data_IF_672384711393
#
_entry.id   IF_672384711393
#
_cell.length_a   1.000
_cell.length_b   1.000
_cell.length_c   1.000
_cell.angle_alpha   90.00
_cell.angle_beta   90.00
_cell.angle_gamma   90.00
#
_symmetry.space_group_name_H-M   'P 1'
#
loop_
_entity.id
_entity.type
_entity.pdbx_description
1 polymer ?
#
# COMPACT_ATOMS: atom_id res chain seq x y z
N UNK A 1 -34.14 20.11 -9.07
CA UNK A 1 -33.81 21.00 -9.85
C UNK A 1 -32.43 20.75 -9.45
N UNK A 2 -31.58 19.24 -10.37
CA UNK A 2 -30.27 19.31 -10.30
C UNK A 2 -29.57 19.48 -11.13
N UNK A 3 -29.11 21.14 -12.04
CA UNK A 3 -28.07 21.00 -12.95
C UNK A 3 -27.78 22.79 -12.84
N UNK A 4 -26.59 22.54 -12.24
CA UNK A 4 -25.39 23.49 -12.14
C UNK A 4 -24.35 23.44 -11.52
N UNK A 5 -23.62 22.12 -11.18
CA UNK A 5 -21.86 21.95 -10.52
C UNK A 5 -21.34 21.74 -11.86
N UNK A 6 -21.60 20.94 -12.52
CA UNK A 6 -20.70 20.55 -13.86
C UNK A 6 -19.98 20.90 -15.10
N UNK A 7 -20.24 21.95 -15.24
CA UNK A 7 -19.69 22.81 -16.20
C UNK A 7 -18.60 23.44 -16.11
N UNK A 8 -18.20 24.28 -14.36
CA UNK A 8 -17.50 24.75 -13.77
C UNK A 8 -16.42 23.94 -13.85
N UNK A 9 -16.20 22.56 -14.16
CA UNK A 9 -15.23 21.70 -13.76
C UNK A 9 -14.37 21.15 -15.46
N UNK A 10 -15.33 21.30 -16.49
CA UNK A 10 -14.55 20.71 -17.42
C UNK A 10 -14.01 22.10 -17.78
N UNK A 11 -14.22 23.31 -17.97
CA UNK A 11 -13.68 24.51 -18.31
C UNK A 11 -12.59 24.77 -17.33
N UNK A 12 -12.06 24.60 -16.13
CA UNK A 12 -11.03 24.35 -15.56
C UNK A 12 -9.87 23.03 -15.77
N UNK A 13 -10.95 22.08 -16.25
CA UNK A 13 -10.15 20.80 -16.82
C UNK A 13 -9.41 21.10 -17.67
N UNK A 14 -9.80 22.04 -18.73
CA UNK A 14 -9.13 22.54 -20.00
C UNK A 14 -7.96 23.86 -19.80
N UNK A 15 -8.27 24.60 -18.41
CA UNK A 15 -6.96 25.42 -18.28
C UNK A 15 -6.08 24.88 -17.51
N UNK A 16 -6.16 23.46 -17.04
CA UNK A 16 -5.23 22.70 -16.15
C UNK A 16 -4.59 21.77 -17.41
N UNK A 17 -4.82 21.44 -18.56
CA UNK A 17 -4.03 20.95 -20.16
C UNK A 17 -2.48 21.39 -20.57
N UNK A 18 -2.68 22.41 -20.61
CA UNK A 18 -1.40 23.18 -20.56
C UNK A 18 -0.59 23.75 -19.31
N UNK A 19 0.50 22.88 -19.43
CA UNK A 19 1.98 23.33 -18.89
C UNK A 19 2.98 22.54 -18.95
N UNK A 20 2.66 21.16 -18.75
CA UNK A 20 4.06 19.70 -18.83
C UNK A 20 2.80 18.76 -19.26
N UNK A 21 2.02 18.23 -19.99
CA UNK A 21 1.57 16.55 -20.08
C UNK A 21 2.75 15.32 -20.12
N UNK A 22 3.52 15.40 -19.21
CA UNK A 22 4.44 14.27 -19.23
C UNK A 22 3.72 12.67 -19.16
N UNK A 23 2.74 12.82 -19.36
CA UNK A 23 1.60 12.00 -19.15
C UNK A 23 1.90 11.27 -20.76
N UNK A 24 1.65 9.45 -20.90
CA UNK A 24 1.74 9.16 -22.15
C UNK A 24 1.01 7.66 -22.07
N UNK A 25 0.40 7.77 -23.08
CA UNK A 25 -0.12 6.07 -23.20
C UNK A 25 0.67 5.27 -24.13
N UNK A 26 0.73 3.88 -24.15
CA UNK A 26 1.15 2.62 -25.25
C UNK A 26 1.19 3.29 -26.63
N UNK A 27 3.21 3.56 -26.94
CA UNK A 27 3.35 3.49 -28.19
C UNK A 27 3.61 5.35 -28.66
N UNK A 28 3.29 5.72 -27.93
CA UNK A 28 3.25 7.46 -27.66
C UNK A 28 5.31 7.66 -27.67
N UNK A 29 5.90 8.41 -28.35
CA UNK A 29 7.40 8.88 -28.44
C UNK A 29 7.86 9.65 -27.55
N UNK A 30 8.57 9.50 -26.44
CA UNK A 30 9.40 10.64 -25.67
C UNK A 30 10.43 11.15 -26.72
N UNK A 31 10.44 12.71 -26.86
CA UNK A 31 10.99 13.50 -27.70
C UNK A 31 12.42 13.23 -25.99
N UNK A 32 13.42 13.00 -27.24
CA UNK A 32 14.99 13.23 -26.31
C UNK A 32 15.81 14.24 -26.79
N UNK A 33 16.08 14.50 -26.46
CA UNK A 33 17.63 15.39 -27.07
C UNK A 33 18.82 15.03 -27.31
N UNK A 34 18.84 14.76 -28.48
CA UNK A 34 19.51 13.46 -29.44
C UNK A 34 21.51 14.25 -28.94
N UNK A 35 21.81 14.83 -28.12
CA UNK A 35 23.18 15.65 -27.97
C UNK A 35 23.44 14.71 -26.70
N UNK A 36 22.36 13.86 -25.63
CA UNK A 36 22.88 13.52 -24.41
C UNK A 36 22.80 12.23 -24.33
N UNK A 37 23.50 11.33 -24.12
CA UNK A 37 23.35 9.78 -23.95
C UNK A 37 22.45 9.51 -22.56
N UNK A 38 21.68 9.08 -23.27
CA UNK A 38 20.28 8.50 -21.96
C UNK A 38 20.24 6.88 -20.94
N UNK A 39 19.85 6.88 -20.56
CA UNK A 39 20.07 5.45 -19.89
C UNK A 39 17.82 5.32 -20.32
N UNK A 40 17.81 3.99 -20.82
CA UNK A 40 15.97 3.58 -21.02
C UNK A 40 15.98 2.49 -19.81
N UNK A 41 14.53 3.34 -18.79
CA UNK A 41 14.75 2.36 -17.96
C UNK A 41 12.81 1.59 -18.48
N UNK A 42 12.58 1.33 -16.97
CA UNK A 42 10.94 0.23 -17.52
C UNK A 42 10.01 1.05 -17.83
N UNK A 43 9.23 0.61 -18.41
CA UNK A 43 7.72 1.53 -19.90
C UNK A 43 8.75 1.81 -20.99
N UNK A 44 9.74 1.97 -20.91
CA UNK A 44 9.95 2.48 -22.19
C UNK A 44 11.21 1.58 -23.39
N UNK A 45 10.85 1.50 -24.73
CA UNK A 45 11.89 0.64 -25.59
C UNK A 45 12.39 2.06 -26.61
N UNK A 46 13.48 1.22 -27.30
CA UNK A 46 13.87 1.97 -28.28
C UNK A 46 13.97 1.51 -29.90
N UNK A 47 12.71 2.03 -30.55
CA UNK A 47 12.64 1.01 -31.69
C UNK A 47 12.60 2.34 -32.95
N UNK A 48 13.43 2.08 -34.21
CA UNK A 48 13.93 2.56 -34.89
C UNK A 48 14.78 4.27 -34.56
N UNK A 49 15.76 3.54 -33.20
CA UNK A 49 16.38 5.11 -32.83
C UNK A 49 15.19 6.19 -31.99
N UNK A 50 13.80 5.59 -32.32
CA UNK A 50 13.20 6.23 -31.21
C UNK A 50 12.82 5.69 -29.67
N UNK A 51 12.63 6.57 -29.14
CA UNK A 51 12.10 5.80 -27.28
C UNK A 51 10.68 6.07 -27.56
N UNK A 52 10.23 4.82 -27.64
CA UNK A 52 8.45 4.70 -27.40
C UNK A 52 8.35 4.05 -25.96
N UNK A 53 7.13 4.54 -25.25
CA UNK A 53 6.39 3.93 -24.31
C UNK A 53 5.63 2.56 -24.54
N UNK A 54 5.99 1.51 -23.61
CA UNK A 54 5.37 0.45 -23.70
C UNK A 54 4.39 0.65 -22.89
N UNK A 55 4.02 1.85 -21.77
CA UNK A 55 2.54 1.22 -20.65
C UNK A 55 2.02 2.61 -21.01
N UNK A 56 1.16 3.04 -20.67
CA UNK A 56 0.37 3.99 -19.96
C UNK A 56 1.15 4.66 -18.25
N UNK A 57 1.19 5.86 -18.37
CA UNK A 57 1.44 6.69 -17.23
C UNK A 57 2.39 8.06 -17.49
N UNK A 58 3.24 8.69 -16.50
CA UNK A 58 3.94 9.48 -16.70
C UNK A 58 5.31 9.35 -16.86
N UNK A 59 5.72 10.19 -17.49
CA UNK A 59 7.54 10.12 -18.11
C UNK A 59 8.23 10.93 -17.00
N UNK A 60 9.45 10.26 -16.26
CA UNK A 60 10.29 10.56 -15.37
C UNK A 60 11.68 10.70 -15.80
N UNK A 61 11.99 11.73 -15.84
CA UNK A 61 13.21 12.16 -16.22
C UNK A 61 14.41 11.59 -14.95
N UNK A 62 15.22 11.41 -13.94
CA UNK A 62 15.96 11.25 -13.25
C UNK A 62 17.57 11.38 -13.89
N UNK A 63 17.96 12.35 -13.60
CA UNK A 63 19.63 12.37 -14.16
C UNK A 63 19.07 12.06 -15.71
N UNK A 64 20.14 11.11 -15.97
CA UNK A 64 19.83 10.23 -17.81
C UNK A 64 19.13 9.03 -17.57
N UNK A 65 18.19 8.59 -16.76
CA UNK A 65 17.42 7.59 -16.67
C UNK A 65 16.09 8.32 -17.40
N UNK A 66 15.33 7.57 -18.21
CA UNK A 66 14.35 8.08 -18.75
C UNK A 66 13.36 6.48 -18.43
N UNK A 67 12.35 6.20 -18.08
CA UNK A 67 11.59 6.11 -17.94
C UNK A 67 9.64 6.62 -17.43
N UNK A 68 9.14 5.41 -17.79
CA UNK A 68 7.27 5.45 -17.58
C UNK A 68 7.14 5.04 -16.26
N UNK A 69 6.76 6.05 -15.16
CA UNK A 69 5.87 5.48 -13.94
C UNK A 69 4.32 5.35 -13.95
N UNK A 70 4.58 4.01 -14.02
CA UNK A 70 2.44 3.41 -14.27
C UNK A 70 1.93 3.79 -13.07
N UNK A 71 0.44 4.06 -13.64
CA UNK A 71 -0.39 4.60 -12.19
C UNK A 71 -1.10 3.73 -11.45
N UNK A 72 -1.28 2.46 -12.07
CA UNK A 72 -1.49 1.03 -11.26
C UNK A 72 -0.31 0.32 -11.46
N UNK A 73 0.43 -0.30 -10.31
CA UNK A 73 1.38 -1.12 -10.96
C UNK A 73 0.88 -2.57 -9.70
N UNK A 74 1.75 -3.91 -10.21
CA UNK A 74 1.87 -4.74 -9.16
C UNK A 74 3.08 -4.42 -7.99
N UNK A 75 3.29 -4.80 -7.06
CA UNK A 75 4.56 -4.29 -6.03
C UNK A 75 5.73 -4.97 -6.82
N UNK A 76 6.48 -3.97 -6.67
CA UNK A 76 7.76 -4.36 -7.34
C UNK A 76 8.77 -4.36 -5.99
N UNK A 77 9.52 -5.84 -5.66
CA UNK A 77 9.88 -6.13 -4.54
C UNK A 77 11.55 -5.16 -4.83
N UNK A 78 11.84 -4.48 -3.33
CA UNK A 78 13.25 -4.15 -3.41
C UNK A 78 13.70 -4.41 -2.13
N UNK A 79 14.90 -5.00 -1.65
CA UNK A 79 15.59 -5.38 -0.95
C UNK A 79 15.48 -4.14 0.62
N UNK A 80 15.36 -4.74 1.88
CA UNK A 80 14.88 -3.84 2.71
C UNK A 80 13.11 -3.20 3.18
N UNK A 81 12.24 -3.70 1.58
CA UNK A 81 11.34 -3.53 2.04
C UNK A 81 10.86 -4.01 2.99
N UNK A 82 9.65 -3.52 3.83
CA UNK A 82 8.56 -4.21 4.83
C UNK A 82 7.93 -4.79 4.55
N UNK A 83 7.07 -5.86 4.41
CA UNK A 83 6.20 -6.50 3.45
C UNK A 83 5.19 -7.27 4.96
N UNK A 84 4.06 -7.48 4.20
CA UNK A 84 3.01 -8.71 5.08
C UNK A 84 2.45 -9.52 3.70
N UNK A 85 2.47 -10.74 4.14
CA UNK A 85 2.05 -11.74 3.29
C UNK A 85 1.67 -12.39 4.11
N UNK A 86 1.12 -13.76 3.04
CA UNK A 86 0.02 -15.04 3.61
C UNK A 86 1.01 -16.21 3.01
N UNK A 87 0.80 -16.97 4.16
CA UNK A 87 1.44 -18.31 3.96
C UNK A 87 0.43 -18.90 2.58
N UNK A 88 1.08 -19.41 1.57
CA UNK A 88 0.19 -20.28 0.60
C UNK A 88 0.68 -21.55 0.31
N UNK A 89 1.55 -22.17 0.96
CA UNK A 89 2.49 -23.39 0.92
C UNK A 89 3.18 -23.54 1.69
N UNK A 90 3.39 -24.98 2.87
CA UNK A 90 4.54 -25.22 3.29
C UNK A 90 5.39 -26.65 2.54
N UNK A 91 6.79 -26.36 2.52
CA UNK A 91 7.17 -27.14 1.46
C UNK A 91 8.34 -27.75 2.74
N UNK A 92 9.23 -28.79 2.21
CA UNK A 92 10.50 -29.45 3.36
C UNK A 92 11.44 -28.16 3.71
N UNK A 93 11.64 -27.21 2.96
CA UNK A 93 12.83 -26.21 3.72
C UNK A 93 12.43 -24.99 3.95
N UNK A 94 11.60 -24.72 3.60
CA UNK A 94 10.80 -23.23 3.78
C UNK A 94 9.36 -23.08 3.10
N UNK A 95 8.68 -22.10 3.57
CA UNK A 95 6.76 -21.70 3.66
C UNK A 95 7.28 -20.70 2.54
N UNK A 96 6.17 -20.59 1.29
CA UNK A 96 6.08 -20.02 0.07
C UNK A 96 5.08 -18.64 1.09
N UNK A 97 5.25 -17.74 0.41
CA UNK A 97 4.21 -16.47 0.78
C UNK A 97 3.92 -15.99 -0.08
N UNK A 98 2.45 -15.31 0.05
CA UNK A 98 1.71 -14.23 -1.17
C UNK A 98 2.19 -12.88 -1.02
N UNK A 99 3.24 -12.01 -1.65
CA UNK A 99 3.52 -10.63 -1.47
C UNK A 99 2.43 -9.81 -2.49
N UNK A 100 1.97 -10.13 -3.08
CA UNK A 100 1.46 -9.09 -4.08
C UNK A 100 2.37 -8.50 -5.34
N UNK A 101 3.34 -9.59 -5.84
CA UNK A 101 4.17 -9.45 -6.31
C UNK A 101 3.97 -10.25 -7.87
N UNK A 102 5.02 -10.16 -8.53
CA UNK A 102 5.23 -11.14 -9.83
C UNK A 102 6.12 -12.49 -9.42
N UNK A 103 6.08 -11.96 -7.73
CA UNK A 103 7.39 -13.42 -7.35
C UNK A 103 6.90 -13.81 -6.11
N UNK A 104 6.35 -14.96 -5.80
CA UNK A 104 6.17 -15.48 -4.18
C UNK A 104 7.52 -15.13 -3.07
N UNK A 105 7.36 -15.26 -2.03
CA UNK A 105 8.11 -15.00 -0.97
C UNK A 105 8.74 -16.47 -0.85
N UNK A 106 9.90 -16.87 -0.04
CA UNK A 106 10.64 -17.86 0.08
C UNK A 106 11.03 -17.61 1.31
N UNK A 107 10.22 -17.87 2.66
CA UNK A 107 10.95 -18.00 3.96
C UNK A 107 11.29 -19.37 4.34
N UNK A 108 12.49 -19.40 5.12
CA UNK A 108 13.19 -20.93 5.66
C UNK A 108 12.30 -21.33 6.67
N UNK A 109 12.33 -22.35 6.90
CA UNK A 109 11.34 -23.62 8.01
C UNK A 109 11.98 -23.32 9.56
N UNK A 110 13.27 -22.39 9.52
CA UNK A 110 13.79 -22.49 11.27
C UNK A 110 12.95 -21.53 11.61
N UNK A 111 12.23 -21.04 11.43
CA UNK A 111 11.31 -19.78 12.04
C UNK A 111 9.32 -20.72 12.32
N UNK A 112 9.48 -20.38 13.05
CA UNK A 112 8.31 -21.89 13.86
C UNK A 112 6.80 -21.25 13.54
N UNK A 113 6.14 -22.22 13.30
CA UNK A 113 4.91 -22.45 13.30
C UNK A 113 3.86 -21.20 12.52
N UNK A 114 4.01 -20.60 11.94
CA UNK A 114 3.09 -19.71 10.99
C UNK A 114 1.72 -20.36 10.21
N UNK A 115 0.90 -19.86 10.88
CA UNK A 115 -0.39 -20.45 10.17
C UNK A 115 -1.22 -19.84 9.41
N UNK A 116 -1.02 -18.00 8.83
CA UNK A 116 -1.68 -17.36 7.97
C UNK A 116 -1.34 -16.53 7.49
N UNK A 117 -0.88 -15.64 8.24
CA UNK A 117 -0.34 -14.41 7.72
C UNK A 117 1.11 -14.43 8.55
N UNK A 118 1.74 -13.92 8.05
CA UNK A 118 3.57 -13.09 8.29
C UNK A 118 3.88 -11.55 7.80
N UNK A 119 4.48 -11.38 8.82
CA UNK A 119 5.52 -10.15 8.41
C UNK A 119 7.16 -10.40 7.89
N UNK A 120 7.67 -10.13 7.28
CA UNK A 120 8.94 -10.01 6.88
C UNK A 120 9.36 -9.05 6.42
N UNK A 121 10.81 -9.19 5.90
CA UNK A 121 11.42 -8.00 5.47
C UNK A 121 12.27 -9.04 4.12
N UNK A 122 11.77 -7.85 2.97
CA UNK A 122 12.48 -8.67 1.73
C UNK A 122 14.02 -8.39 1.67
N UNK A 123 14.80 -9.90 1.66
CA UNK A 123 16.31 -10.27 1.42
C UNK A 123 16.77 -9.86 0.02
N UNK A 124 17.33 -10.85 -0.41
CA UNK A 124 18.08 -11.11 -1.62
C UNK A 124 17.45 -11.93 -2.22
N UNK A 125 17.45 -11.30 -3.47
CA UNK A 125 16.54 -12.70 -4.81
C UNK A 125 17.63 -13.92 -4.59
N UNK A 126 16.69 -14.96 -4.79
CA UNK A 126 17.66 -16.32 -5.07
C UNK A 126 18.04 -16.22 -6.46
N UNK A 127 18.90 -17.59 -6.93
CA UNK A 127 19.05 -17.67 -8.20
C UNK A 127 18.29 -18.16 -8.71
N UNK A 128 17.18 -18.61 -7.88
CA UNK A 128 16.21 -19.33 -8.79
C UNK A 128 15.00 -18.17 -9.54
N UNK A 129 15.46 -17.16 -9.22
CA UNK A 129 14.30 -16.12 -9.05
C UNK A 129 13.35 -15.92 -8.02
N UNK A 130 13.66 -16.61 -7.03
CA UNK A 130 12.63 -16.39 -5.47
C UNK A 130 12.80 -15.46 -4.78
N UNK A 131 12.12 -14.71 -4.30
CA UNK A 131 12.12 -13.37 -3.00
C UNK A 131 12.55 -14.19 -1.49
N UNK A 132 13.87 -14.50 -1.86
CA UNK A 132 14.19 -14.48 -0.15
C UNK A 132 13.49 -13.43 1.10
N UNK A 133 12.77 -13.86 2.05
CA UNK A 133 11.98 -13.26 2.94
C UNK A 133 12.98 -13.66 4.11
N UNK A 134 13.24 -12.68 4.81
CA UNK A 134 14.30 -12.67 6.22
C UNK A 134 12.96 -12.46 7.54
N UNK A 135 12.83 -12.85 8.53
CA UNK A 135 12.38 -12.69 9.32
C UNK A 135 13.92 -11.78 10.16
N UNK A 136 13.36 -10.04 10.98
CA UNK A 136 14.85 -9.12 11.89
C UNK A 136 14.31 -10.12 12.80
N UNK A 137 15.49 -10.42 13.42
CA UNK A 137 15.49 -10.96 14.75
C UNK A 137 15.19 -10.42 15.71
N UNK A 138 13.79 -9.45 15.91
CA UNK A 138 13.37 -8.89 16.71
C UNK A 138 12.23 -9.35 17.20
N UNK A 139 11.74 -9.69 18.25
CA UNK A 139 10.27 -10.02 18.26
C UNK A 139 9.20 -10.01 17.71
N UNK A 140 9.33 -8.61 17.03
CA UNK A 140 8.48 -8.02 16.00
C UNK A 140 7.82 -8.76 15.06
N UNK A 141 8.61 -9.27 14.33
CA UNK A 141 8.74 -10.02 13.12
C UNK A 141 7.70 -11.61 13.40
N UNK A 142 6.92 -12.10 13.04
CA UNK A 142 6.43 -13.15 13.24
C UNK A 142 5.01 -13.33 12.70
N UNK A 143 4.11 -14.74 13.19
CA UNK A 143 3.41 -15.24 12.89
C UNK A 143 2.14 -13.75 13.32
N UNK A 144 1.45 -13.04 12.88
CA UNK A 144 0.34 -12.43 12.74
C UNK A 144 -1.00 -12.98 12.76
N UNK A 145 -1.30 -12.83 14.44
CA UNK A 145 -2.71 -13.94 14.99
C UNK A 145 -3.93 -12.70 15.40
N UNK A 146 -5.01 -12.95 15.59
CA UNK A 146 -6.13 -11.75 16.61
C UNK A 146 -6.53 -10.43 15.45
N UNK A 147 -6.25 -10.21 14.21
CA UNK A 147 -6.56 -9.63 13.50
C UNK A 147 -7.22 -10.08 12.34
N UNK A 148 -6.88 -8.40 10.89
CA UNK A 148 -7.74 -8.75 9.74
C UNK A 148 -6.46 -8.27 8.64
N UNK A 149 -5.77 -9.32 7.98
CA UNK A 149 -5.30 -8.68 6.46
C UNK A 149 -5.97 -7.61 5.32
N UNK A 150 -5.57 -6.57 4.97
CA UNK A 150 -6.16 -6.16 4.53
C UNK A 150 -5.31 -5.98 3.09
N UNK A 151 -5.75 -5.96 1.69
CA UNK A 151 -5.12 -5.85 0.55
C UNK A 151 -5.75 -4.43 -0.08
N UNK A 152 -4.38 -3.92 -0.44
CA UNK A 152 -4.76 -2.32 -1.24
C UNK A 152 -3.98 -2.29 -2.19
N UNK A 153 -4.12 -1.37 -3.51
CA UNK A 153 -3.02 -1.03 -4.03
C UNK A 153 -1.82 -1.09 -3.57
N UNK A 154 -0.29 -1.58 -4.10
CA UNK A 154 0.57 -1.22 -3.46
C UNK A 154 1.43 0.54 -3.69
N UNK A 155 0.87 1.13 -4.65
CA UNK A 155 1.03 2.63 -4.93
C UNK A 155 0.78 3.60 -3.77
N UNK A 156 -0.09 2.94 -2.91
CA UNK A 156 -1.26 3.96 -2.05
C UNK A 156 -0.04 3.99 -0.67
N UNK A 157 0.87 2.91 -1.02
CA UNK A 157 1.64 2.68 0.23
C UNK A 157 2.87 3.45 0.29
N UNK A 158 3.18 4.69 0.87
CA UNK A 158 4.45 5.06 0.35
C UNK A 158 5.91 4.19 0.90
N UNK A 159 6.95 4.74 0.56
CA UNK A 159 7.83 4.30 1.24
C UNK A 159 8.40 4.92 2.61
N UNK A 160 8.45 3.99 3.38
CA UNK A 160 8.35 5.16 5.14
C UNK A 160 9.76 4.17 6.17
N UNK A 161 10.19 4.86 6.44
CA UNK A 161 11.14 4.03 7.57
C UNK A 161 10.82 3.56 9.07
N UNK A 162 9.50 3.56 9.20
CA UNK A 162 8.39 3.60 10.06
C UNK A 162 6.71 2.80 9.82
N UNK A 163 6.95 1.60 8.96
CA UNK A 163 5.96 0.93 8.88
C UNK A 163 5.05 0.03 9.75
N UNK A 164 5.36 -0.16 11.10
CA UNK A 164 5.09 -0.83 12.17
C UNK A 164 4.51 0.37 13.05
N UNK A 165 3.31 0.27 13.39
CA UNK A 165 2.77 1.11 14.40
C UNK A 165 1.63 0.85 15.33
N UNK A 166 2.01 1.25 16.58
CA UNK A 166 1.25 0.67 17.81
C UNK A 166 -0.10 2.11 18.39
N UNK A 167 -0.63 1.82 18.45
CA UNK A 167 -1.80 2.66 18.98
C UNK A 167 -2.11 2.29 19.94
N UNK A 168 -1.26 2.43 20.57
CA UNK A 168 -1.57 2.57 22.80
C UNK A 168 -2.81 2.98 23.06
N UNK A 169 -3.12 4.18 22.36
CA UNK A 169 -5.05 4.27 23.19
C UNK A 169 -6.12 3.21 22.60
N UNK A 170 -5.93 2.57 21.92
CA UNK A 170 -7.07 0.90 21.04
C UNK A 170 -6.34 -0.15 21.19
N UNK A 171 -5.09 -0.46 22.09
CA UNK A 171 -4.44 -1.47 21.97
C UNK A 171 -4.64 -2.42 20.81
N UNK A 172 -3.72 -1.56 19.83
CA UNK A 172 -3.89 -2.21 18.12
C UNK A 172 -2.69 -1.82 17.18
N UNK A 173 -2.06 -3.18 16.84
CA UNK A 173 -1.29 -3.32 16.03
C UNK A 173 -1.80 -3.57 14.54
N UNK A 174 -0.92 -1.67 13.52
CA UNK A 174 -0.95 -1.52 12.33
C UNK A 174 0.36 -1.29 11.36
N UNK A 175 0.39 -2.44 10.41
CA UNK A 175 1.33 -2.94 9.90
C UNK A 175 1.06 -2.44 8.10
N UNK A 176 1.99 -1.43 7.61
CA UNK A 176 1.78 -0.74 6.60
C UNK A 176 2.73 -1.82 5.56
N UNK A 177 2.44 -2.80 4.81
CA UNK A 177 2.98 -3.35 4.09
C UNK A 177 3.82 -2.72 2.66
N UNK A 178 4.59 -2.58 2.21
CA UNK A 178 5.03 -2.48 0.83
C UNK A 178 4.51 -2.67 -0.21
N UNK A 179 4.10 -3.58 -0.14
CA UNK A 179 3.04 -4.53 -1.14
C UNK A 179 1.72 -4.53 -1.45
N UNK A 180 1.31 -3.35 -0.44
CA UNK A 180 -0.22 -2.98 -0.41
C UNK A 180 -1.32 -4.05 0.59
N UNK A 181 -0.42 -5.00 1.62
CA UNK A 181 -0.75 -5.80 2.22
C UNK A 181 -0.64 -5.33 3.88
N UNK A 182 -1.86 -4.91 4.79
CA UNK A 182 -1.88 -4.22 5.56
C UNK A 182 -2.48 -5.24 6.63
N UNK A 183 -1.49 -5.16 7.72
CA UNK A 183 -2.27 -6.02 8.71
C UNK A 183 -2.68 -4.80 9.94
N UNK A 184 -4.21 -5.27 10.33
CA UNK A 184 -4.93 -4.74 11.82
C UNK A 184 -5.00 -5.60 12.62
N UNK A 185 -4.92 -5.70 13.65
CA UNK A 185 -4.69 -6.51 14.90
C UNK A 185 -4.53 -6.35 16.04
N UNK A 186 -5.31 -7.03 17.05
CA UNK A 186 -5.15 -6.47 18.55
C UNK A 186 -3.54 -6.70 19.22
N UNK A 187 -3.07 -5.42 20.01
CA UNK A 187 -1.55 -5.84 20.37
C UNK A 187 -0.92 -6.89 21.06
N UNK A 188 -0.07 -7.69 20.19
CA UNK A 188 0.65 -9.02 21.06
C UNK A 188 1.57 -8.41 21.95
N UNK A 189 1.13 -8.65 23.28
CA UNK A 189 2.07 -8.78 24.61
C UNK A 189 2.87 -9.43 24.90
N UNK A 190 3.82 -9.75 25.06
CA UNK A 190 5.06 -10.49 24.84
C UNK A 190 4.59 -11.32 26.65
N UNK A 191 3.98 -12.22 26.31
CA UNK A 191 3.36 -13.41 28.00
C UNK A 191 4.36 -14.33 27.65
N UNK A 192 5.55 -14.53 28.82
CA UNK A 192 5.52 -15.54 28.79
C UNK A 192 4.50 -16.95 28.74
N UNK A 193 4.90 -17.99 28.32
CA UNK A 193 3.83 -19.12 27.91
C UNK A 193 3.43 -20.49 29.00
N UNK A 194 2.94 -19.47 30.26
CA UNK A 194 2.13 -19.90 31.23
C UNK A 194 0.78 -19.66 31.43
N UNK A 195 -0.07 -18.59 30.45
CA UNK A 195 -1.11 -18.97 30.51
C UNK A 195 -2.11 -19.41 29.11
N UNK A 196 -2.51 -20.27 29.39
CA UNK A 196 -3.07 -20.73 28.14
C UNK A 196 -4.80 -20.29 28.16
N UNK A 197 -4.64 -19.01 28.17
CA UNK A 197 -6.42 -18.59 27.97
C UNK A 197 -6.68 -17.97 26.80
N UNK A 198 -7.36 -18.84 25.92
CA UNK A 198 -7.82 -17.84 24.58
C UNK A 198 -9.01 -17.11 25.35
N UNK A 199 -7.88 -15.39 24.97
CA UNK A 199 -8.42 -14.56 25.64
C UNK A 199 -8.82 -13.74 24.20
N UNK A 200 -10.47 -13.93 25.16
CA UNK A 200 -11.36 -13.42 24.01
C UNK A 200 -11.20 -12.42 23.70
N UNK A 201 -10.63 -11.56 22.42
CA UNK A 201 -10.70 -9.71 22.20
C UNK A 201 -11.72 -9.23 22.33
N UNK A 202 -11.51 -7.99 23.72
CA UNK A 202 -12.31 -6.84 23.46
C UNK A 202 -13.38 -6.49 22.93
N UNK A 203 -14.63 -6.31 22.52
CA UNK A 203 -15.99 -6.12 21.77
C UNK A 203 -15.94 -4.64 21.55
N UNK A 204 -14.64 -4.18 22.18
CA UNK A 204 -14.29 -2.61 21.67
C UNK A 204 -13.48 -2.60 20.62
N UNK A 205 -12.12 -3.58 20.98
CA UNK A 205 -10.96 -3.50 20.23
C UNK A 205 -11.64 -3.97 18.56
N UNK A 206 -12.36 -5.72 19.13
CA UNK A 206 -13.14 -5.75 17.44
C UNK A 206 -13.41 -4.35 16.70
N UNK A 207 -14.07 -3.94 17.25
CA UNK A 207 -14.94 -3.13 16.59
C UNK A 207 -14.52 -1.82 15.74
N UNK A 208 -13.14 -1.29 16.63
CA UNK A 208 -11.65 -0.68 16.67
C UNK A 208 -11.13 -1.01 15.09
N UNK A 209 -10.23 -2.06 15.28
CA UNK A 209 -9.86 -3.16 13.74
C UNK A 209 -11.18 -2.84 12.80
N UNK A 210 -12.10 -3.38 12.69
CA UNK A 210 -12.98 -3.48 12.37
C UNK A 210 -13.33 -1.56 11.25
N UNK A 211 -13.56 -1.02 12.35
CA UNK A 211 -13.22 0.70 11.89
C UNK A 211 -12.35 0.97 10.94
N UNK A 212 -10.85 0.67 11.78
CA UNK A 212 -9.94 0.99 10.75
C UNK A 212 -9.69 0.54 9.84
N UNK A 213 -10.02 -0.59 9.80
CA UNK A 213 -10.16 -1.64 8.01
C UNK A 213 -10.88 -0.58 7.31
N UNK A 214 -12.44 -0.63 7.56
CA UNK A 214 -13.31 0.17 6.97
C UNK A 214 -12.90 1.63 6.07
N UNK A 215 -11.82 2.30 7.29
CA UNK A 215 -11.21 3.70 7.07
C UNK A 215 -10.48 3.14 5.50
N UNK A 216 -9.38 1.96 5.81
CA UNK A 216 -8.26 1.83 4.63
C UNK A 216 -9.17 1.39 3.63
N UNK A 217 -10.10 0.63 3.61
CA UNK A 217 -11.13 0.15 2.54
C UNK A 217 -11.39 1.54 1.89
N UNK A 218 -12.24 2.54 2.32
CA UNK A 218 -12.63 3.93 1.36
C UNK A 218 -11.16 4.59 0.98
N UNK A 219 -10.22 5.05 1.81
CA UNK A 219 -9.37 5.36 1.42
C UNK A 219 -8.69 4.72 0.11
N UNK A 220 -8.29 3.52 -0.03
CA UNK A 220 -8.43 2.65 -1.29
C UNK A 220 -9.14 2.65 -2.26
N UNK A 221 -10.11 2.88 -1.76
CA UNK A 221 -11.52 3.20 -2.99
C UNK A 221 -11.22 4.34 -3.75
N UNK A 222 -11.13 5.49 -2.63
CA UNK A 222 -10.48 6.73 -3.40
C UNK A 222 -9.44 7.46 -3.93
N UNK A 223 -8.52 6.04 -3.62
CA UNK A 223 -7.16 6.43 -3.97
C UNK A 223 -6.15 7.35 -3.39
N UNK A 224 -6.73 7.46 -1.89
CA UNK A 224 -5.64 8.25 -1.15
C UNK A 224 -4.55 7.64 -0.84
N UNK A 225 -3.05 8.22 -0.69
CA UNK A 225 -2.19 7.51 0.07
C UNK A 225 -2.68 7.21 1.62
N UNK A 226 -2.46 5.46 1.71
CA UNK A 226 -2.26 5.35 3.31
C UNK A 226 -1.43 5.17 4.54
N UNK A 227 -1.62 6.36 4.95
CA UNK A 227 -0.54 6.47 5.75
C UNK A 227 -1.34 6.29 7.27
N UNK A 228 -0.67 6.39 8.39
CA UNK A 228 -0.89 6.20 9.54
C UNK A 228 -1.99 7.61 10.19
N UNK A 229 -1.56 8.59 9.56
CA UNK A 229 -2.53 9.77 10.02
C UNK A 229 -3.36 10.13 9.33
N UNK A 230 -3.62 9.45 7.97
CA UNK A 230 -5.02 9.63 6.93
C UNK A 230 -6.19 8.52 7.67
N UNK A 231 -5.51 7.42 8.22
CA UNK A 231 -6.13 6.21 8.65
C UNK A 231 -6.99 6.94 9.68
N UNK A 232 -5.88 7.44 10.71
CA UNK A 232 -6.04 8.35 11.94
C UNK A 232 -7.50 8.98 12.17
N UNK A 233 -7.03 9.73 11.11
CA UNK A 233 -8.48 11.06 10.68
C UNK A 233 -9.67 10.69 10.56
N UNK A 234 -9.50 9.44 9.43
CA UNK A 234 -10.79 9.24 9.20
C UNK A 234 -11.61 7.78 9.84
N UNK A 235 -10.73 7.62 11.11
CA UNK A 235 -11.05 6.33 12.01
C UNK A 235 -11.99 7.88 12.54
N UNK A 236 -11.45 8.90 13.24
CA UNK A 236 -11.85 9.51 13.86
C UNK A 236 -12.65 10.55 13.72
N UNK A 237 -12.91 10.89 12.47
CA UNK A 237 -13.77 11.56 12.04
C UNK A 237 -15.14 10.46 11.61
N UNK A 238 -15.04 9.01 11.10
CA UNK A 238 -16.31 8.27 11.65
C UNK A 238 -16.60 8.09 12.87
N UNK A 239 -16.47 8.33 13.91
CA UNK A 239 -16.58 8.27 15.49
C UNK A 239 -17.53 9.67 15.94
N UNK A 240 -16.61 10.97 15.17
CA UNK A 240 -17.04 12.73 15.31
C UNK A 240 -17.83 12.25 14.55
N UNK A 241 -18.45 12.17 13.65
CA UNK A 241 -20.18 11.68 13.05
C UNK A 241 -20.98 10.68 13.09
N UNK A 242 -20.54 9.80 14.22
CA UNK A 242 -21.02 8.66 14.56
C UNK A 242 -22.09 8.18 13.49
N UNK A 243 -21.03 7.38 12.85
CA UNK A 243 -21.15 6.80 11.14
C UNK A 243 -20.99 5.67 12.03
N UNK A 244 -22.20 4.59 11.36
CA UNK A 244 -22.03 2.99 11.75
C UNK A 244 -20.61 2.73 10.90
N UNK A 245 -20.29 1.07 11.81
CA UNK A 245 -18.85 0.53 11.20
C UNK A 245 -19.57 0.17 9.32
N UNK A 246 -20.60 -0.63 9.51
CA UNK A 246 -21.29 -1.08 8.19
C UNK A 246 -21.57 0.44 7.42
N UNK A 247 -21.83 1.46 7.81
CA UNK A 247 -22.39 2.39 6.99
C UNK A 247 -21.11 2.99 6.43
N UNK A 248 -19.91 3.09 7.08
CA UNK A 248 -18.90 3.53 6.36
C UNK A 248 -18.16 3.11 4.85
N UNK A 249 -18.86 1.80 4.15
CA UNK A 249 -18.79 1.50 3.29
C UNK A 249 -19.24 2.32 2.25
N UNK A 250 -20.85 3.29 2.52
CA UNK A 250 -21.48 3.94 1.81
C UNK A 250 -20.99 4.82 1.15
N UNK A 251 -21.81 5.35 0.17
CA UNK A 251 -21.09 6.66 -0.58
C UNK A 251 -20.57 8.04 0.11
N UNK A 252 -22.01 8.06 1.58
CA UNK A 252 -21.99 9.55 1.86
C UNK A 252 -21.01 9.29 2.87
N UNK A 253 -20.08 8.57 3.21
CA UNK A 253 -18.98 8.02 3.96
C UNK A 253 -17.48 8.57 3.28
N UNK A 254 -17.93 7.75 1.96
CA UNK A 254 -16.85 8.11 0.93
C UNK A 254 -16.67 9.70 0.15
N UNK A 255 -18.15 10.46 0.16
CA UNK A 255 -17.92 11.54 -0.06
C UNK A 255 -17.76 12.68 1.25
N UNK A 256 -17.46 12.86 2.37
CA UNK A 256 -17.20 13.26 3.87
C UNK A 256 -15.48 12.80 3.80
N UNK A 257 -15.10 11.70 3.58
CA UNK A 257 -13.83 11.99 3.57
C UNK A 257 -13.02 11.94 2.67
N UNK A 258 -13.79 12.44 1.42
CA UNK A 258 -12.84 12.97 0.31
C UNK A 258 -13.12 14.62 0.15
N UNK A 259 -14.13 15.25 0.89
CA UNK A 259 -14.22 16.50 1.43
C UNK A 259 -12.92 17.05 2.09
N UNK A 260 -12.97 16.23 3.76
CA UNK A 260 -11.91 16.21 4.60
C UNK A 260 -10.27 16.24 4.02
N UNK A 261 -10.16 14.97 3.31
CA UNK A 261 -9.00 15.06 2.61
C UNK A 261 -8.56 16.50 1.50
N UNK A 262 -10.03 16.23 1.19
CA UNK A 262 -9.63 17.81 0.26
C UNK A 262 -8.77 19.22 0.82
N UNK A 263 -10.02 19.37 1.97
CA UNK A 263 -9.39 20.21 2.99
C UNK A 263 -7.94 20.49 4.25
N UNK A 264 -7.61 18.73 4.39
CA UNK A 264 -6.59 18.80 4.78
C UNK A 264 -5.22 19.29 3.83
N UNK A 265 -5.60 19.27 2.50
CA UNK A 265 -4.63 19.58 1.01
C UNK A 265 -4.83 20.80 1.21
N UNK A 266 -5.65 21.75 1.42
CA UNK A 266 -5.24 23.42 1.43
C UNK A 266 -4.50 24.13 2.46
N UNK A 267 -4.51 23.12 3.73
CA UNK A 267 -3.67 23.52 5.06
C UNK A 267 -3.07 23.62 4.80
N UNK A 268 -2.07 22.49 3.59
CA UNK A 268 -0.66 22.33 3.79
C UNK A 268 0.32 22.84 2.49
N UNK A 269 -0.60 23.84 1.58
CA UNK A 269 -0.10 24.69 0.79
C UNK A 269 -0.08 26.23 1.42
#
# INVERSE_FOLDING_TARGET
MIKTKGRGATDRLKSLSSTTNNSVIVADSIPLNHKEAFFKGHGTSLINGELLTTVCGVVINVDKLVYVRTLRARYKPEVGDIVVGRVIKVAQSHWKVELNSSQDGVLKLSSINMHDSVQAEVGETQRDGSLQLLLAGSHKYGKLDKGQLLKVDPYLVKRSNLHFHFIETLGIDLILGRNGFIWVGEHAQVQYPMVLDDEIISLKTRQSILRIGNAIRVLSNLGFTVTLEVIMETFNLSNMENIDIHDMLGSEFHVLVTENQAERRRRCV
#
